data_IF_896524223519
#
_entry.id   IF_896524223519
#
_cell.length_a   1.000
_cell.length_b   1.000
_cell.length_c   1.000
_cell.angle_alpha   90.00
_cell.angle_beta   90.00
_cell.angle_gamma   90.00
#
_symmetry.space_group_name_H-M   'P 1'
#
loop_
_entity.id
_entity.type
_entity.pdbx_description
1 polymer ?
#
# COMPACT_ATOMS: atom_id res chain seq x y z
N UNK A 1 3.04 -3.74 26.39
CA UNK A 1 3.03 -3.59 25.22
C UNK A 1 3.86 -2.82 24.38
N UNK A 2 4.60 -3.28 23.11
CA UNK A 2 5.65 -2.47 22.21
C UNK A 2 4.86 -3.11 21.40
N UNK A 3 4.57 -2.10 20.05
CA UNK A 3 4.82 -2.14 18.56
C UNK A 3 5.88 -2.19 17.60
N UNK A 4 5.27 -3.15 16.96
CA UNK A 4 6.76 -3.33 16.31
C UNK A 4 6.86 -2.41 14.79
N UNK A 5 8.06 -2.46 14.78
CA UNK A 5 8.53 -1.01 13.70
C UNK A 5 7.38 -1.28 12.58
N UNK A 6 6.90 -2.44 12.32
CA UNK A 6 6.49 -2.81 10.56
C UNK A 6 4.96 -2.02 10.82
N UNK A 7 4.07 -2.80 12.07
CA UNK A 7 2.81 -2.11 12.45
C UNK A 7 2.56 -0.90 12.38
N UNK A 8 3.77 -0.09 13.31
CA UNK A 8 3.87 1.53 13.54
C UNK A 8 3.75 2.09 11.79
N UNK A 9 4.82 1.63 11.18
CA UNK A 9 4.68 1.97 9.49
C UNK A 9 3.48 1.73 8.71
N UNK A 10 2.81 0.90 8.71
CA UNK A 10 1.96 0.02 8.24
C UNK A 10 0.73 0.88 8.69
N UNK A 11 0.54 1.40 9.83
CA UNK A 11 -0.80 2.32 10.80
C UNK A 11 -0.65 3.68 9.87
N UNK A 12 0.70 4.06 9.88
CA UNK A 12 1.41 5.81 8.82
C UNK A 12 0.58 5.56 8.00
N UNK A 13 0.99 4.63 7.10
CA UNK A 13 0.65 4.74 5.55
C UNK A 13 -1.00 4.70 5.60
N UNK A 14 -1.89 3.93 6.05
CA UNK A 14 -3.31 4.54 6.43
C UNK A 14 -3.39 5.73 6.67
N UNK A 15 -2.48 6.31 7.54
CA UNK A 15 -3.64 7.80 7.73
C UNK A 15 -2.69 8.52 6.93
N UNK A 16 -1.69 8.12 5.52
CA UNK A 16 -1.52 8.44 4.21
C UNK A 16 -2.35 8.34 3.66
N UNK A 17 -3.51 7.62 3.61
CA UNK A 17 -4.38 6.85 2.65
C UNK A 17 -3.87 5.99 1.78
N UNK A 18 -3.00 5.13 2.00
CA UNK A 18 -2.87 3.87 1.49
C UNK A 18 -3.85 2.90 1.95
N UNK A 19 -4.35 2.37 1.47
CA UNK A 19 -5.14 0.53 1.70
C UNK A 19 -3.89 -0.38 1.72
N UNK A 20 -4.60 -1.44 2.47
CA UNK A 20 -3.59 -2.87 1.75
C UNK A 20 -3.71 -2.82 0.41
N UNK A 21 -1.93 -3.31 0.18
CA UNK A 21 -1.76 -3.26 -0.98
C UNK A 21 -1.59 -5.26 -1.71
N UNK A 22 -2.74 -5.49 -2.85
CA UNK A 22 -2.58 -6.47 -2.88
C UNK A 22 -2.46 -6.86 -4.18
N UNK A 23 -2.49 -8.24 -4.69
CA UNK A 23 -1.36 -8.75 -6.08
C UNK A 23 -2.31 -9.63 -6.86
N UNK A 24 -2.26 -9.60 -7.94
CA UNK A 24 -2.97 -9.98 -9.10
C UNK A 24 -1.68 -11.10 -9.72
N UNK A 25 -2.05 -12.53 -9.82
CA UNK A 25 -1.43 -13.47 -10.77
C UNK A 25 -1.32 -13.40 -12.12
N UNK A 26 -0.40 -12.79 -12.51
CA UNK A 26 -0.12 -12.90 -13.95
C UNK A 26 0.66 -14.18 -15.22
N UNK A 27 0.24 -15.20 -15.16
CA UNK A 27 0.90 -16.11 -15.25
C UNK A 27 1.69 -16.15 -16.93
N UNK A 28 3.17 -16.44 -16.72
CA UNK A 28 3.81 -15.55 -18.00
C UNK A 28 3.96 -14.10 -18.64
N UNK A 29 3.75 -13.47 -17.18
CA UNK A 29 3.21 -11.90 -17.50
C UNK A 29 2.44 -11.88 -18.70
N UNK A 30 1.31 -12.48 -18.99
CA UNK A 30 0.27 -12.18 -19.88
C UNK A 30 -0.75 -11.74 -19.07
N UNK A 31 -0.92 -10.38 -19.83
CA UNK A 31 -1.86 -9.66 -19.06
C UNK A 31 -3.15 -9.58 -18.93
N UNK A 32 -3.52 -9.70 -19.68
CA UNK A 32 -4.96 -10.52 -20.16
C UNK A 32 -5.14 -12.27 -19.25
N UNK A 33 -4.60 -12.94 -18.86
CA UNK A 33 -4.88 -13.95 -18.16
C UNK A 33 -4.45 -13.60 -16.79
N UNK A 34 -4.39 -12.56 -16.22
CA UNK A 34 -4.52 -12.38 -14.96
C UNK A 34 -5.66 -12.79 -14.09
N UNK A 35 -5.76 -13.21 -12.78
CA UNK A 35 -6.38 -13.34 -11.82
C UNK A 35 -6.30 -12.35 -10.69
N UNK A 36 -7.53 -11.69 -10.18
CA UNK A 36 -7.84 -10.88 -9.25
C UNK A 36 -7.66 -10.94 -7.99
N UNK A 37 -7.19 -10.58 -6.61
CA UNK A 37 -7.38 -10.82 -5.59
C UNK A 37 -6.56 -12.13 -4.84
N UNK A 38 -5.61 -12.26 -5.15
CA UNK A 38 -4.85 -13.55 -4.75
C UNK A 38 -3.52 -12.66 -3.96
N UNK A 39 -4.28 -12.54 -2.78
CA UNK A 39 -3.23 -12.12 -1.69
C UNK A 39 -2.70 -10.90 -1.53
N UNK A 40 -1.87 -10.20 -0.72
CA UNK A 40 -1.22 -9.17 -0.43
C UNK A 40 0.47 -9.36 -1.39
N UNK A 41 0.70 -8.02 -1.58
CA UNK A 41 1.85 -8.18 -2.29
C UNK A 41 3.54 -7.97 -1.83
N UNK A 42 3.48 -8.75 -0.51
CA UNK A 42 4.62 -8.23 0.11
C UNK A 42 5.78 -7.80 -0.26
N UNK A 43 5.65 -6.70 -0.89
CA UNK A 43 6.44 -5.41 -1.43
C UNK A 43 6.52 -4.00 -0.69
N UNK A 44 5.78 -4.05 0.07
CA UNK A 44 5.72 -2.77 0.75
C UNK A 44 4.54 -3.11 2.32
N UNK A 45 5.10 -2.00 3.17
CA UNK A 45 4.85 -2.09 4.63
C UNK A 45 2.92 -2.77 4.25
N UNK A 46 1.92 -1.62 3.57
CA UNK A 46 0.83 -1.84 3.24
C UNK A 46 0.59 -3.07 2.22
N UNK A 47 1.49 -3.85 2.03
CA UNK A 47 1.03 -5.44 1.66
C UNK A 47 1.87 -6.59 2.48
N UNK A 48 2.28 -6.38 3.41
CA UNK A 48 2.91 -7.51 4.63
C UNK A 48 4.31 -7.43 4.16
N UNK A 49 4.84 -6.76 3.61
CA UNK A 49 6.36 -6.81 3.17
C UNK A 49 7.30 -6.49 4.65
N UNK A 50 6.65 -6.15 5.70
CA UNK A 50 7.61 -5.88 7.24
C UNK A 50 8.04 -4.67 6.76
N UNK A 51 8.93 -4.25 7.85
CA UNK A 51 9.74 -3.42 8.10
C UNK A 51 10.92 -3.15 7.62
N UNK A 52 11.42 -3.38 6.86
CA UNK A 52 13.14 -4.04 6.03
C UNK A 52 12.27 -3.40 4.27
N UNK A 53 11.61 -2.87 3.83
CA UNK A 53 10.72 -2.86 2.91
C UNK A 53 10.16 -1.45 2.71
N UNK A 54 10.30 -0.97 1.34
CA UNK A 54 9.92 0.84 1.20
C UNK A 54 8.57 0.78 0.59
N UNK A 55 7.78 1.69 0.86
CA UNK A 55 6.74 1.92 -0.12
C UNK A 55 7.03 1.54 -1.55
N UNK A 56 6.16 1.12 -2.34
CA UNK A 56 5.90 0.99 -4.09
C UNK A 56 5.70 2.01 -4.60
N UNK A 57 6.12 2.40 -5.94
CA UNK A 57 6.30 3.53 -6.99
C UNK A 57 4.60 3.95 -7.02
N UNK A 58 3.35 3.25 -6.87
CA UNK A 58 2.46 3.73 -6.99
C UNK A 58 2.21 4.51 -5.85
N UNK A 59 2.20 4.19 -4.95
CA UNK A 59 2.26 5.07 -3.24
C UNK A 59 2.72 5.71 -3.40
N UNK A 60 4.21 6.09 -4.00
CA UNK A 60 4.87 6.71 -3.87
C UNK A 60 4.40 8.13 -5.01
N UNK A 61 4.11 7.32 -6.42
CA UNK A 61 3.75 8.66 -6.94
C UNK A 61 2.42 9.71 -6.71
N UNK A 62 1.04 8.97 -6.15
CA UNK A 62 -0.33 8.99 -5.24
C UNK A 62 0.34 10.33 -4.53
N UNK A 63 1.15 10.46 -3.98
CA UNK A 63 1.97 10.98 -3.09
C UNK A 63 2.98 12.35 -3.61
N UNK A 64 3.26 12.06 -4.50
CA UNK A 64 4.21 12.96 -5.39
C UNK A 64 5.95 13.39 -4.45
N UNK A 65 6.49 11.44 -4.08
CA UNK A 65 7.21 11.73 -3.65
C UNK A 65 8.59 11.22 -4.46
N UNK A 66 8.33 11.41 -5.77
CA UNK A 66 8.92 10.89 -6.98
C UNK A 66 9.70 11.96 -7.53
N UNK A 67 10.32 13.02 -6.95
CA UNK A 67 10.64 14.40 -7.59
C UNK A 67 11.50 14.44 -8.71
N UNK A 68 12.04 15.59 -9.73
CA UNK A 68 12.80 15.81 -10.53
C UNK A 68 13.11 14.70 -11.57
N UNK A 69 11.89 14.15 -12.10
CA UNK A 69 11.64 13.36 -13.10
C UNK A 69 12.42 11.80 -12.75
N UNK A 70 11.79 11.48 -11.35
CA UNK A 70 12.30 9.74 -10.80
C UNK A 70 11.06 9.53 -11.38
N UNK A 71 9.95 9.51 -10.99
CA UNK A 71 8.27 9.25 -12.05
C UNK A 71 8.70 9.56 -13.62
N UNK A 72 8.70 8.99 -14.77
CA UNK A 72 8.65 9.35 -16.21
C UNK A 72 7.22 8.61 -16.74
N UNK A 73 6.59 9.37 -17.22
CA UNK A 73 5.07 8.60 -17.90
C UNK A 73 5.87 8.22 -19.45
N UNK A 74 5.62 7.17 -19.83
CA UNK A 74 6.15 6.80 -20.42
C UNK A 74 5.09 7.03 -22.21
N UNK A 75 5.51 7.64 -23.49
CA UNK A 75 5.22 8.56 -24.10
C UNK A 75 5.62 7.54 -25.56
N UNK A 76 6.37 7.13 -26.29
CA UNK A 76 6.53 6.24 -27.02
C UNK A 76 7.43 5.24 -26.56
N UNK A 77 7.73 4.10 -27.74
CA UNK A 77 8.43 2.81 -27.90
C UNK A 77 9.97 3.57 -26.80
N UNK A 78 10.58 2.86 -26.11
CA UNK A 78 11.87 3.35 -25.38
C UNK A 78 12.46 2.35 -24.37
N UNK A 79 13.60 2.19 -24.60
CA UNK A 79 14.87 1.61 -23.57
C UNK A 79 15.32 2.81 -22.59
N UNK A 80 14.83 2.53 -21.01
CA UNK A 80 15.04 2.96 -19.88
C UNK A 80 16.18 2.40 -19.15
N UNK A 81 16.70 3.33 -18.21
CA UNK A 81 17.98 2.59 -17.15
C UNK A 81 17.36 2.92 -15.81
N UNK A 82 16.71 2.35 -15.13
CA UNK A 82 16.22 2.71 -13.60
C UNK A 82 17.32 2.53 -12.63
N UNK A 83 17.16 3.64 -12.00
CA UNK A 83 17.90 3.99 -10.67
C UNK A 83 17.33 2.58 -9.51
N UNK A 84 16.93 2.02 -8.14
CA UNK A 84 16.68 1.69 -7.35
C UNK A 84 15.78 2.44 -6.86
N UNK A 85 14.65 2.10 -6.71
CA UNK A 85 13.36 2.95 -6.24
C UNK A 85 13.54 3.90 -4.73
N UNK A 86 14.34 3.78 -4.10
CA UNK A 86 14.64 4.10 -2.75
C UNK A 86 16.21 4.56 -2.85
N UNK A 87 16.52 5.02 -3.76
CA UNK A 87 18.28 5.12 -4.17
C UNK A 87 18.31 6.38 -3.19
N UNK A 88 19.12 6.78 -2.35
CA UNK A 88 19.86 8.08 -1.84
C UNK A 88 20.54 8.82 -3.12
N UNK A 89 20.75 8.47 -3.87
CA UNK A 89 21.39 9.69 -4.84
C UNK A 89 20.06 10.39 -5.59
N UNK A 90 20.62 11.17 -5.73
CA UNK A 90 19.60 12.49 -6.22
C UNK A 90 19.72 12.41 -7.55
N UNK A 91 18.69 12.52 -7.92
CA UNK A 91 18.05 12.36 -9.94
C UNK A 91 17.92 10.86 -10.22
N UNK A 92 18.26 10.36 -11.45
CA UNK A 92 17.72 8.98 -12.31
C UNK A 92 16.61 8.98 -12.25
N UNK A 93 16.00 8.26 -13.72
CA UNK A 93 14.87 7.25 -13.53
C UNK A 93 14.65 6.35 -12.74
N UNK A 94 13.44 5.89 -12.12
CA UNK A 94 13.11 4.83 -10.82
C UNK A 94 11.85 3.83 -11.07
N UNK A 95 11.13 5.51 -11.90
CA UNK A 95 9.66 4.62 -12.17
C UNK A 95 9.22 4.94 -13.71
N UNK A 96 8.74 3.66 -14.21
CA UNK A 96 8.20 4.02 -15.39
C UNK A 96 6.54 4.07 -15.17
N UNK A 97 6.12 4.68 -15.91
CA UNK A 97 4.44 5.03 -15.97
C UNK A 97 4.21 4.91 -17.18
N UNK A 98 3.42 3.87 -17.28
CA UNK A 98 3.05 3.52 -18.77
C UNK A 98 1.83 3.92 -19.14
N UNK A 99 1.12 3.80 -20.21
CA UNK A 99 -0.44 3.36 -21.16
C UNK A 99 -0.44 2.39 -21.04
N UNK A 100 -1.65 2.07 -20.20
CA UNK A 100 -2.62 1.32 -20.50
C UNK A 100 -4.12 0.80 -20.82
N UNK A 101 -4.10 1.38 -21.94
CA UNK A 101 -5.42 1.98 -22.17
C UNK A 101 -6.19 2.62 -21.08
N UNK A 102 -7.20 2.65 -20.30
CA UNK A 102 -7.84 4.03 -19.21
C UNK A 102 -6.68 3.44 -17.98
N UNK A 103 -6.03 2.06 -17.68
CA UNK A 103 -5.20 2.17 -16.59
C UNK A 103 -3.98 2.60 -16.79
N UNK A 104 -2.89 2.19 -15.42
CA UNK A 104 -1.60 2.24 -15.80
C UNK A 104 -1.16 1.12 -15.61
N UNK A 105 0.30 1.09 -16.20
CA UNK A 105 1.60 -0.13 -15.75
C UNK A 105 2.77 1.22 -14.92
N UNK A 106 2.64 0.55 -13.94
CA UNK A 106 3.80 1.41 -13.09
C UNK A 106 5.11 0.04 -12.76
N UNK A 107 6.33 0.47 -13.55
CA UNK A 107 7.14 -0.01 -12.99
C UNK A 107 8.07 0.72 -12.24
N UNK A 108 8.59 -0.49 -11.67
CA UNK A 108 9.73 -0.07 -11.06
C UNK A 108 11.01 -0.94 -10.44
N UNK A 109 12.34 -0.50 -9.94
CA UNK A 109 13.46 -1.29 -9.96
C UNK A 109 13.63 -1.34 -8.51
N UNK A 110 13.48 -2.65 -7.93
CA UNK A 110 13.94 -2.61 -6.66
C UNK A 110 15.42 -3.07 -6.08
N UNK A 111 16.41 -2.98 -5.28
CA UNK A 111 17.40 -3.51 -4.98
C UNK A 111 17.87 -2.88 -3.87
N UNK A 112 18.63 -3.44 -2.96
CA UNK A 112 19.08 -2.46 -1.59
C UNK A 112 19.98 -1.32 -2.06
N UNK A 113 19.75 -0.20 -1.45
CA UNK A 113 21.16 0.94 -2.00
C UNK A 113 21.70 0.60 -0.18
N UNK A 114 23.25 0.40 -1.15
CA UNK A 114 24.39 0.22 0.38
C UNK A 114 24.87 1.37 1.06
N UNK A 115 23.99 3.25 0.86
CA UNK A 115 24.29 3.91 0.64
C UNK A 115 23.65 4.32 2.48
N UNK A 116 22.32 3.25 2.78
CA UNK A 116 21.66 3.13 3.63
C UNK A 116 22.05 2.29 4.48
N UNK A 117 23.05 2.65 5.80
CA UNK A 117 23.61 1.98 6.89
C UNK A 117 23.19 1.37 7.74
N UNK A 118 21.92 1.74 8.64
CA UNK A 118 21.11 1.64 9.84
C UNK A 118 20.15 0.17 9.47
N UNK A 119 19.57 0.12 8.50
CA UNK A 119 18.07 -0.64 8.21
C UNK A 119 18.14 -1.50 6.77
N UNK A 120 19.29 -1.47 5.86
CA UNK A 120 19.49 -2.08 4.73
C UNK A 120 17.74 -2.50 3.72
N UNK A 121 16.94 -1.30 3.50
CA UNK A 121 15.64 -1.19 2.90
C UNK A 121 16.23 -1.99 1.86
N UNK A 122 14.89 -2.81 1.51
CA UNK A 122 15.00 -3.73 0.33
C UNK A 122 15.85 -4.46 0.12
N UNK A 123 16.84 -5.35 1.53
CA UNK A 123 17.61 -6.23 1.58
C UNK A 123 17.31 -7.55 0.79
N UNK A 124 15.94 -7.44 1.49
CA UNK A 124 15.29 -8.58 0.78
C UNK A 124 15.02 -8.80 -0.49
N UNK A 125 14.58 -7.75 -0.96
CA UNK A 125 13.71 -7.64 -2.51
C UNK A 125 14.86 -7.19 -3.36
N UNK A 126 15.10 -7.88 -4.80
CA UNK A 126 15.79 -7.69 -5.75
C UNK A 126 14.78 -7.58 -7.46
N UNK A 127 14.83 -6.87 -8.06
CA UNK A 127 14.48 -7.24 -9.51
C UNK A 127 13.52 -5.88 -9.89
N UNK A 128 13.05 -6.55 -11.11
CA UNK A 128 12.08 -5.47 -11.49
C UNK A 128 10.70 -6.16 -11.03
N UNK A 129 9.73 -5.12 -10.57
CA UNK A 129 8.41 -5.11 -10.14
C UNK A 129 7.09 -4.33 -10.77
N UNK A 130 6.06 -4.58 -11.50
CA UNK A 130 5.21 -4.00 -11.85
C UNK A 130 3.77 -3.83 -11.12
N UNK A 131 3.13 -2.95 -11.38
CA UNK A 131 1.75 -2.85 -10.56
C UNK A 131 0.47 -2.08 -11.91
N UNK A 132 -0.22 -2.68 -11.85
CA UNK A 132 -1.62 -1.90 -12.55
C UNK A 132 -2.12 -1.21 -11.94
N UNK A 133 -2.65 0.28 -11.87
CA UNK A 133 -2.66 1.29 -11.02
C UNK A 133 -4.65 1.28 -12.15
N UNK A 134 -5.81 0.54 -11.64
CA UNK A 134 -6.89 0.64 -12.37
C UNK A 134 -7.39 2.15 -12.95
N UNK A 135 -7.82 2.28 -13.62
CA UNK A 135 -7.93 4.43 -14.23
C UNK A 135 -7.35 5.22 -13.80
N UNK A 136 -6.08 4.57 -13.78
CA UNK A 136 -4.63 6.01 -13.33
C UNK A 136 -4.83 6.04 -11.66
N UNK A 137 -5.43 5.27 -10.55
CA UNK A 137 -5.73 5.33 -9.68
C UNK A 137 -4.54 4.43 -9.10
N UNK A 138 -3.43 5.42 -8.36
CA UNK A 138 -2.48 4.56 -7.76
C UNK A 138 -2.47 4.42 -6.59
N UNK A 139 -3.72 4.75 -5.59
CA UNK A 139 -3.88 4.29 -4.41
C UNK A 139 -4.93 2.83 -4.59
N UNK A 140 -5.14 2.64 -5.70
CA UNK A 140 -5.76 1.27 -5.73
C UNK A 140 -4.89 0.15 -6.49
N UNK A 141 -3.30 0.77 -6.42
CA UNK A 141 -2.71 -0.36 -7.43
C UNK A 141 -2.03 -1.94 -6.73
N UNK A 142 -2.10 -2.41 -7.93
CA UNK A 142 -1.97 -4.10 -7.35
C UNK A 142 -0.74 -4.27 -8.28
N UNK A 143 0.12 -5.44 -7.27
CA UNK A 143 0.74 -6.06 -8.09
C UNK A 143 0.73 -6.79 -8.86
N UNK A 144 1.50 -7.04 -9.75
CA UNK A 144 1.40 -7.80 -11.22
C UNK A 144 2.27 -9.11 -10.52
N UNK A 145 2.18 -10.04 -10.13
CA UNK A 145 2.98 -11.20 -10.44
C UNK A 145 2.95 -12.23 -10.83
N UNK A 146 4.11 -12.26 -12.00
CA UNK A 146 4.23 -13.54 -13.43
C UNK A 146 4.58 -14.89 -12.82
N UNK A 147 4.51 -15.03 -11.41
CA UNK A 147 4.77 -16.53 -11.12
C UNK A 147 3.57 -17.48 -11.24
N UNK A 148 3.42 -18.57 -11.83
CA UNK A 148 2.51 -19.44 -11.72
C UNK A 148 1.91 -20.21 -10.30
N UNK A 149 1.32 -20.14 -9.81
CA UNK A 149 1.05 -20.98 -8.93
C UNK A 149 1.65 -21.19 -7.30
N UNK A 150 2.07 -20.18 -6.96
CA UNK A 150 3.00 -20.16 -5.99
C UNK A 150 2.30 -20.36 -4.55
N UNK A 151 2.76 -21.54 -4.30
CA UNK A 151 3.13 -22.13 -2.73
C UNK A 151 3.61 -21.07 -1.98
N UNK A 152 4.17 -21.70 -0.59
CA UNK A 152 4.07 -20.81 0.88
C UNK A 152 5.53 -20.51 0.56
N UNK A 153 6.40 -20.76 -0.36
CA UNK A 153 7.61 -20.09 -0.59
C UNK A 153 8.31 -19.03 -1.35
N UNK A 154 9.77 -18.41 -1.45
CA UNK A 154 9.71 -16.76 -1.44
C UNK A 154 9.11 -16.75 -3.44
N UNK A 155 8.29 -15.93 -3.05
CA UNK A 155 7.71 -15.20 -4.62
C UNK A 155 8.55 -14.98 -5.04
N UNK A 156 9.08 -15.43 -6.74
CA UNK A 156 9.35 -14.71 -8.13
C UNK A 156 9.23 -14.41 -8.23
N UNK A 157 8.68 -12.70 -7.94
CA UNK A 157 7.23 -12.40 -8.75
C UNK A 157 8.02 -10.90 -9.50
N UNK A 158 9.70 -11.34 -9.55
CA UNK A 158 10.25 -10.45 -10.53
C UNK A 158 10.27 -10.45 -11.97
N UNK A 159 9.66 -9.62 -12.05
CA UNK A 159 9.19 -9.64 -13.65
C UNK A 159 10.66 -9.97 -14.52
N UNK A 160 10.60 -10.18 -15.81
CA UNK A 160 11.55 -10.45 -16.48
C UNK A 160 10.89 -10.27 -18.06
N UNK A 161 9.46 -10.37 -17.92
CA UNK A 161 8.63 -9.85 -19.27
C UNK A 161 7.68 -9.58 -18.61
N UNK A 162 6.50 -8.72 -20.02
CA UNK A 162 5.24 -8.48 -19.27
C UNK A 162 4.76 -8.15 -20.70
N UNK A 163 3.62 -8.56 -21.00
CA UNK A 163 2.88 -8.32 -22.56
C UNK A 163 1.34 -8.13 -21.99
N UNK A 164 0.29 -7.05 -22.64
CA UNK A 164 -0.62 -6.68 -23.20
C UNK A 164 -1.24 -6.83 -24.56
N UNK A 165 -1.60 -7.95 -24.89
CA UNK A 165 -1.99 -7.79 -26.34
C UNK A 165 -3.30 -6.92 -26.57
N UNK A 166 -4.14 -6.41 -25.40
CA UNK A 166 -5.16 -5.71 -26.07
C UNK A 166 -4.66 -4.34 -26.54
N UNK A 167 -3.85 -3.97 -25.54
CA UNK A 167 -3.43 -2.37 -25.42
C UNK A 167 -1.99 -2.37 -26.51
N UNK A 168 -1.90 -3.63 -26.45
CA UNK A 168 -0.57 -3.63 -27.46
C UNK A 168 1.03 -3.25 -26.83
N UNK A 169 1.08 -3.37 -25.49
CA UNK A 169 2.33 -3.11 -24.50
C UNK A 169 3.02 -4.24 -24.32
N UNK A 170 4.72 -3.98 -24.04
CA UNK A 170 4.87 -5.15 -23.65
C UNK A 170 6.26 -4.30 -22.94
N UNK A 171 6.59 -4.94 -22.09
CA UNK A 171 7.92 -4.74 -20.77
C UNK A 171 8.95 -5.97 -21.05
N UNK A 172 10.11 -5.51 -21.30
CA UNK A 172 11.32 -6.49 -21.69
C UNK A 172 12.32 -6.36 -20.48
N UNK A 173 12.82 -7.30 -19.71
CA UNK A 173 13.77 -6.80 -19.11
C UNK A 173 15.10 -7.07 -19.47
N UNK A 174 15.94 -6.33 -19.86
CA UNK A 174 17.43 -6.33 -20.05
C UNK A 174 18.28 -7.60 -19.03
N UNK A 175 19.44 -7.31 -18.93
CA UNK A 175 20.57 -8.42 -18.62
C UNK A 175 20.28 -8.27 -17.06
N UNK A 176 19.69 -9.38 -16.41
CA UNK A 176 19.08 -8.95 -14.54
C UNK A 176 20.55 -8.72 -14.21
N UNK A 177 20.41 -7.35 -13.21
CA UNK A 177 21.24 -7.20 -12.53
C UNK A 177 21.88 -5.68 -12.82
N UNK A 178 21.27 -5.23 -14.04
CA UNK A 178 21.07 -3.75 -14.45
C UNK A 178 19.30 -3.71 -14.82
N UNK A 179 19.13 -2.46 -14.41
CA UNK A 179 17.86 -2.20 -14.98
C UNK A 179 17.75 -1.57 -16.04
N UNK A 180 18.05 -1.95 -16.95
CA UNK A 180 17.75 -1.69 -18.12
C UNK A 180 16.12 -1.87 -19.00
N UNK A 181 15.16 -1.08 -18.97
CA UNK A 181 14.00 -1.97 -19.19
C UNK A 181 13.52 -1.96 -20.75
N UNK A 182 13.02 -2.02 -21.79
CA UNK A 182 12.21 -1.87 -22.72
C UNK A 182 11.28 -2.03 -22.99
N UNK A 183 10.51 -0.72 -23.55
CA UNK A 183 8.91 -0.39 -23.11
C UNK A 183 8.83 -0.50 -24.48
N UNK A 184 7.78 -1.01 -24.80
CA UNK A 184 7.15 -1.19 -26.29
C UNK A 184 5.61 -0.48 -26.27
N UNK A 185 5.43 0.20 -26.74
CA UNK A 185 3.86 0.94 -26.74
C UNK A 185 3.14 0.96 -28.15
N UNK A 186 2.02 0.75 -28.34
CA UNK A 186 1.22 0.30 -29.68
C UNK A 186 1.74 -0.86 -30.95
N UNK A 187 2.56 -1.56 -30.00
CA UNK A 187 3.27 -2.89 -30.95
C UNK A 187 4.48 -2.16 -31.37
N UNK A 188 4.59 -0.65 -31.58
CA UNK A 188 6.03 -0.83 -31.70
C UNK A 188 7.08 -1.06 -30.90
N UNK A 189 8.18 -1.97 -31.41
CA UNK A 189 9.67 -2.62 -30.65
C UNK A 189 9.90 -1.11 -30.17
N UNK A 190 10.21 -1.59 -28.80
CA UNK A 190 11.77 -0.80 -28.30
C UNK A 190 12.84 -0.70 -28.89
N UNK A 191 13.70 0.60 -28.94
CA UNK A 191 14.86 0.77 -30.52
C UNK A 191 16.00 0.04 -29.17
N UNK A 192 16.76 -0.49 -29.95
CA UNK A 192 18.03 -1.02 -29.26
C UNK A 192 18.97 -0.41 -28.47
N UNK A 193 19.37 -0.46 -27.14
CA UNK A 193 19.98 0.01 -26.07
C UNK A 193 21.37 0.77 -26.80
N UNK A 194 21.22 2.13 -26.66
CA UNK A 194 22.15 3.33 -27.65
C UNK A 194 21.28 4.29 -28.16
N UNK A 195 20.13 4.41 -28.36
CA UNK A 195 19.12 5.34 -28.41
C UNK A 195 18.31 5.87 -27.95
N UNK A 196 18.84 6.37 -26.37
CA UNK A 196 17.69 6.81 -25.65
C UNK A 196 17.56 8.53 -25.47
N UNK A 197 17.13 8.87 -26.65
CA UNK A 197 16.53 10.34 -25.98
C UNK A 197 15.54 10.41 -25.31
N UNK A 198 15.76 10.88 -23.78
CA UNK A 198 14.54 11.01 -23.00
C UNK A 198 14.29 12.41 -23.26
N UNK A 199 13.35 12.24 -23.69
CA UNK A 199 12.49 14.11 -23.88
C UNK A 199 12.42 14.16 -22.00
N UNK A 200 12.56 15.34 -21.92
CA UNK A 200 12.52 15.93 -20.45
C UNK A 200 10.89 15.58 -20.24
N UNK A 201 10.35 14.61 -19.37
CA UNK A 201 9.06 13.76 -18.90
C UNK A 201 8.42 14.07 -17.63
N UNK A 202 7.01 14.89 -17.78
CA UNK A 202 7.10 15.34 -16.98
C UNK A 202 6.32 13.99 -15.84
N UNK A 203 6.69 13.76 -14.37
CA UNK A 203 6.30 13.34 -13.82
C UNK A 203 4.45 12.98 -13.28
N UNK A 204 3.78 11.95 -13.07
CA UNK A 204 2.72 12.16 -13.06
C UNK A 204 2.23 13.18 -12.01
N UNK A 205 0.60 13.72 -11.60
CA UNK A 205 0.56 14.53 -11.02
C UNK A 205 0.03 13.62 -9.76
N UNK A 206 -0.03 14.16 -8.34
CA UNK A 206 -0.05 13.64 -7.08
C UNK A 206 -1.63 13.69 -7.15
N UNK A 207 -2.10 12.35 -6.62
CA UNK A 207 -3.71 12.70 -5.98
C UNK A 207 -4.41 12.59 -4.69
N UNK A 208 -5.37 13.45 -5.01
CA UNK A 208 -5.86 14.27 -4.01
C UNK A 208 -6.05 12.66 -2.61
N UNK A 209 -6.14 13.34 -1.69
CA UNK A 209 -6.61 12.61 -0.45
C UNK A 209 -8.50 12.21 -0.18
N UNK A 210 -8.65 11.02 -0.42
CA UNK A 210 -10.08 11.02 0.29
C UNK A 210 -10.29 11.73 1.53
N UNK A 211 -10.78 12.54 1.64
CA UNK A 211 -11.08 13.03 3.16
C UNK A 211 -11.42 12.31 4.03
N UNK A 212 -10.74 12.53 5.11
CA UNK A 212 -11.31 11.60 6.35
C UNK A 212 -11.92 11.11 6.57
N UNK A 213 -11.61 9.43 5.78
CA UNK A 213 -12.25 8.29 6.23
C UNK A 213 -12.75 7.90 7.18
N UNK A 214 -14.39 7.94 7.39
CA UNK A 214 -15.08 7.61 8.49
C UNK A 214 -14.35 5.64 8.90
N UNK A 215 -14.69 5.15 9.86
CA UNK A 215 -14.40 4.07 10.48
C UNK A 215 -15.01 2.89 9.55
N UNK A 216 -13.66 1.94 8.33
CA UNK A 216 -13.62 0.80 7.48
C UNK A 216 -14.48 -0.10 8.44
N UNK A 217 -15.81 -0.70 8.06
CA UNK A 217 -16.07 -2.23 8.23
C UNK A 217 -15.29 -3.21 8.15
N UNK A 218 -14.63 -3.44 8.93
CA UNK A 218 -13.87 -4.97 9.30
C UNK A 218 -15.06 -6.29 8.90
N UNK A 219 -15.63 -6.70 8.03
CA UNK A 219 -16.05 -7.97 7.54
C UNK A 219 -15.42 -8.99 6.99
N UNK A 220 -14.62 -9.63 7.96
CA UNK A 220 -14.15 -11.05 7.80
C UNK A 220 -13.15 -11.25 8.61
N UNK A 221 -12.69 -11.80 10.12
CA UNK A 221 -11.99 -12.42 10.63
C UNK A 221 -11.48 -13.65 10.94
N UNK A 222 -11.05 -14.38 10.92
CA UNK A 222 -10.59 -15.73 11.02
C UNK A 222 -10.84 -16.56 12.26
N UNK A 223 -11.87 -16.24 12.37
CA UNK A 223 -12.65 -17.34 13.69
C UNK A 223 -12.81 -18.78 13.57
N UNK A 224 -12.77 -19.23 12.32
CA UNK A 224 -13.46 -20.39 12.28
C UNK A 224 -12.46 -21.93 11.98
N UNK A 225 -11.31 -21.94 12.97
CA UNK A 225 -10.75 -23.44 13.25
C UNK A 225 -11.35 -23.90 14.39
N UNK A 226 -11.29 -25.23 14.79
CA UNK A 226 -12.63 -25.84 15.51
C UNK A 226 -10.65 -25.99 16.71
N UNK A 227 -11.23 -25.45 17.97
CA UNK A 227 -10.32 -25.39 19.05
C UNK A 227 -10.70 -26.22 20.07
N UNK A 228 -10.03 -27.33 20.50
CA UNK A 228 -10.63 -27.89 22.14
C UNK A 228 -8.90 -28.11 22.77
N UNK A 229 -8.90 -28.01 24.16
CA UNK A 229 -8.82 -27.06 24.97
C UNK A 229 -7.55 -26.53 26.00
N UNK A 230 -7.03 -25.44 26.38
CA UNK A 230 -7.20 -24.98 27.67
C UNK A 230 -6.33 -23.91 28.01
N UNK A 231 -7.28 -22.85 28.76
CA UNK A 231 -6.79 -22.20 29.29
C UNK A 231 -6.33 -20.84 28.81
N UNK A 232 -7.34 -19.79 30.22
CA UNK A 232 -8.03 -17.97 29.49
C UNK A 232 -6.86 -17.18 29.53
N UNK A 233 -6.28 -16.32 28.18
CA UNK A 233 -6.80 -14.85 28.58
C UNK A 233 -6.50 -14.47 27.20
N UNK A 234 -8.26 -13.85 26.86
CA UNK A 234 -8.07 -12.99 25.69
C UNK A 234 -7.96 -11.11 25.92
N UNK A 235 -6.75 -10.96 25.89
CA UNK A 235 -7.10 -8.89 25.25
C UNK A 235 -7.01 -9.09 24.14
N UNK A 236 -8.50 -8.12 23.69
CA UNK A 236 -8.87 -7.89 22.43
C UNK A 236 -7.84 -6.40 21.68
N UNK A 237 -7.33 -6.24 21.16
CA UNK A 237 -6.37 -5.29 20.91
C UNK A 237 -6.75 -4.02 20.01
N UNK A 238 -8.33 -3.89 19.77
CA UNK A 238 -8.89 -2.64 19.73
C UNK A 238 -9.65 -1.47 20.39
N UNK A 239 -8.54 -1.17 21.49
CA UNK A 239 -9.14 -0.27 22.39
C UNK A 239 -7.55 0.82 22.44
N UNK A 240 -7.09 1.53 21.72
CA UNK A 240 -6.39 2.90 21.86
C UNK A 240 -6.65 4.20 21.05
N UNK A 241 -7.83 4.77 21.73
CA UNK A 241 -8.88 5.86 20.95
C UNK A 241 -9.73 6.56 21.67
N UNK A 242 -9.47 6.49 22.56
CA UNK A 242 -10.64 7.27 23.63
C UNK A 242 -10.59 7.38 24.88
N UNK A 243 -9.70 8.14 25.56
CA UNK A 243 -9.43 8.21 27.48
C UNK A 243 -11.29 8.40 27.89
N UNK A 244 -12.07 7.48 27.45
CA UNK A 244 -13.69 7.89 28.14
C UNK A 244 -13.57 7.01 29.80
N UNK A 245 -13.19 8.23 30.94
CA UNK A 245 -13.28 7.35 32.32
C UNK A 245 -14.86 7.42 32.93
N UNK A 246 -16.20 6.85 31.59
CA UNK A 246 -17.04 6.64 31.55
C UNK A 246 -18.25 5.22 32.27
N UNK A 247 -17.55 4.33 32.86
CA UNK A 247 -17.57 3.66 33.58
C UNK A 247 -17.30 4.01 35.01
N UNK A 248 -16.91 4.73 35.38
CA UNK A 248 -16.40 5.09 36.97
C UNK A 248 -17.24 6.31 37.36
N UNK A 249 -17.94 6.96 35.99
CA UNK A 249 -18.47 8.35 36.60
C UNK A 249 -20.54 8.01 36.20
N UNK A 250 -20.67 6.38 35.71
CA UNK A 250 -22.62 6.13 35.41
C UNK A 250 -22.50 5.74 37.01
N UNK A 251 -21.88 5.18 38.04
CA UNK A 251 -21.81 4.64 39.02
C UNK A 251 -22.12 5.42 40.32
N UNK A 252 -22.14 6.52 40.30
CA UNK A 252 -21.42 7.96 40.76
C UNK A 252 -22.28 8.74 40.76
N UNK A 253 -23.16 9.04 39.10
CA UNK A 253 -23.60 9.82 38.67
C UNK A 253 -25.30 9.62 39.62
N UNK A 254 -25.96 8.50 39.30
CA UNK A 254 -26.71 7.84 39.91
C UNK A 254 -27.24 7.92 41.58
N UNK A 255 -26.08 8.12 41.63
CA UNK A 255 -26.43 8.16 43.77
C UNK A 255 -26.64 9.54 43.97
N UNK A 256 -26.05 10.42 43.43
CA UNK A 256 -25.50 12.29 43.83
C UNK A 256 -27.61 12.33 43.39
N UNK A 257 -28.38 11.87 42.26
CA UNK A 257 -29.68 12.28 41.13
C UNK A 257 -30.46 11.77 42.39
N UNK A 258 -30.46 10.94 43.13
CA UNK A 258 -31.51 10.35 44.09
C UNK A 258 -31.47 10.95 45.24
N UNK A 259 -30.47 11.28 46.03
CA UNK A 259 -30.04 12.07 46.91
C UNK A 259 -30.86 13.04 47.23
N UNK A 260 -30.22 13.98 45.71
CA UNK A 260 -31.17 15.52 45.35
C UNK A 260 -32.50 15.24 45.30
N UNK A 261 -33.28 14.36 44.81
CA UNK A 261 -34.56 14.45 44.37
C UNK A 261 -35.38 13.88 45.28
N UNK A 262 -34.81 13.68 46.69
CA UNK A 262 -35.70 13.41 48.08
C UNK A 262 -35.36 14.81 48.69
N UNK A 263 -34.60 15.37 48.86
CA UNK A 263 -34.52 16.64 49.37
C UNK A 263 -35.15 17.73 48.93
N UNK A 264 -35.41 17.76 47.05
CA UNK A 264 -36.62 18.88 46.47
C UNK A 264 -38.05 18.54 46.41
N UNK A 265 -38.27 17.04 46.72
CA UNK A 265 -39.77 16.71 47.23
C UNK A 265 -40.00 17.10 48.79
N UNK A 266 -39.00 17.15 49.61
CA UNK A 266 -39.18 16.80 50.73
C UNK A 266 -39.70 18.69 51.31
N UNK A 267 -38.90 19.16 50.47
CA UNK A 267 -38.86 21.18 50.57
C UNK A 267 -40.06 21.06 50.01
N UNK A 268 -41.02 20.99 48.69
CA UNK A 268 -42.14 21.08 48.26
C UNK A 268 -43.23 20.73 49.08
N UNK A 269 -43.08 19.63 49.96
CA UNK A 269 -44.59 19.07 50.47
C UNK A 269 -44.49 20.16 51.86
N UNK A 270 -43.54 20.91 52.10
CA UNK A 270 -43.28 21.53 53.10
C UNK A 270 -44.13 22.87 52.84
N UNK A 271 -43.76 23.88 52.47
CA UNK A 271 -44.46 24.98 51.12
C UNK A 271 -46.24 24.87 50.85
N UNK A 272 -46.61 23.62 51.07
CA UNK A 272 -47.82 23.21 50.89
C UNK A 272 -48.66 22.99 52.13
N UNK A 273 -48.27 23.76 53.51
CA UNK A 273 -49.17 23.23 54.32
C UNK A 273 -48.82 24.78 55.78
N UNK A 274 -48.77 25.83 54.42
CA UNK A 274 -48.81 27.23 55.45
C UNK A 274 -49.15 27.88 54.43
N UNK A 275 -50.72 27.25 54.14
CA UNK A 275 -51.78 28.46 53.78
C UNK A 275 -53.19 27.87 54.86
#
# INVERSE_FOLDING_TARGET
MKISKGAMVHEFGHNQGFGHHERDECPDGDLDGCTTGEGYSDKTPMGSGGPGVGFNAPELISRGWLPGGQAVTVKKSATFTLSPLHSGQAGGVRVLDIPLGKDRLVVEYRNEDPAYTDDNLDAAIEGLYAYLAPEGDYNHSRLLDPTPGEGEGKKDDAVTTLTDKANKVAVEVGRSGSATVSVSLDGVPAPAAGSAEHGNTQAPAPQTHGGEGGPVSEKGTDADAPAKPERADHQDLAETGGSSATPLIAGVGAALAAVGGASLYTLRRRGRRSA
#
